data_IF_332130224678
#
_entry.id   IF_332130224678
#
_cell.length_a   1.000
_cell.length_b   1.000
_cell.length_c   1.000
_cell.angle_alpha   90.00
_cell.angle_beta   90.00
_cell.angle_gamma   90.00
#
_symmetry.space_group_name_H-M   'P 1'
#
loop_
_entity.id
_entity.type
_entity.pdbx_description
1 polymer ?
#
# COMPACT_ATOMS: atom_id res chain seq x y z
N UNK A 1 -14.55 12.01 5.56
CA UNK A 1 -14.16 11.68 6.76
C UNK A 1 -13.00 11.46 6.98
N UNK A 2 -12.39 11.99 8.28
CA UNK A 2 -10.78 12.09 8.44
C UNK A 2 -10.33 11.33 9.77
N UNK A 3 -10.47 9.73 8.89
CA UNK A 3 -10.78 8.36 9.91
C UNK A 3 -9.59 8.96 11.16
N UNK A 4 -8.21 8.97 10.68
CA UNK A 4 -6.83 8.91 11.74
C UNK A 4 -7.48 10.11 12.42
N UNK A 5 -8.04 11.33 12.07
CA UNK A 5 -8.10 12.62 13.22
C UNK A 5 -9.36 11.98 13.93
N UNK A 6 -10.18 11.52 13.68
CA UNK A 6 -11.30 10.82 14.69
C UNK A 6 -10.93 10.41 15.62
N UNK A 7 -9.93 8.78 15.10
CA UNK A 7 -9.37 8.17 16.25
C UNK A 7 -8.66 9.11 17.20
N UNK A 8 -7.50 10.18 16.93
CA UNK A 8 -7.19 10.79 17.94
C UNK A 8 -8.36 11.91 18.75
N UNK A 9 -9.09 12.10 18.53
CA UNK A 9 -10.11 12.95 18.86
C UNK A 9 -10.93 12.16 19.80
N UNK A 10 -11.33 10.81 19.99
CA UNK A 10 -11.51 9.98 20.60
C UNK A 10 -10.48 9.61 21.52
N UNK A 11 -9.70 9.86 21.33
CA UNK A 11 -8.52 8.75 22.46
C UNK A 11 -8.01 7.90 22.28
N UNK A 12 -8.27 7.14 21.39
CA UNK A 12 -8.23 5.92 20.56
C UNK A 12 -6.30 5.50 19.93
N UNK A 13 -6.49 6.67 19.44
CA UNK A 13 -4.77 6.67 19.18
C UNK A 13 -3.92 7.84 19.57
N UNK A 14 -2.51 7.93 19.99
CA UNK A 14 -1.77 8.76 20.38
C UNK A 14 -0.54 9.03 19.98
N UNK A 15 -0.29 8.52 18.67
CA UNK A 15 0.86 8.67 17.75
C UNK A 15 2.00 8.04 18.12
N UNK A 16 2.17 7.24 19.50
CA UNK A 16 3.52 6.69 20.06
C UNK A 16 4.03 5.70 18.78
N UNK A 17 5.01 5.22 18.87
CA UNK A 17 5.99 4.60 18.21
C UNK A 17 4.56 3.21 17.77
N UNK A 18 4.10 2.36 19.20
CA UNK A 18 3.62 1.17 18.98
C UNK A 18 2.59 1.54 18.16
N UNK A 19 1.53 2.67 18.26
CA UNK A 19 0.03 2.87 17.68
C UNK A 19 0.54 3.51 16.41
N UNK A 20 1.70 3.77 16.42
CA UNK A 20 1.75 4.00 14.35
C UNK A 20 2.06 2.58 14.02
N UNK A 21 3.00 1.88 14.61
CA UNK A 21 2.55 0.41 14.18
C UNK A 21 1.88 -0.54 13.67
N UNK A 22 1.25 -0.38 15.21
CA UNK A 22 -0.07 -0.99 15.00
C UNK A 22 -0.93 -0.18 13.62
N UNK A 23 -1.45 0.89 13.66
CA UNK A 23 -1.78 1.28 12.04
C UNK A 23 -1.65 0.85 11.29
N UNK A 24 -0.10 1.01 10.80
CA UNK A 24 0.50 0.67 9.46
C UNK A 24 0.43 -1.19 9.25
N UNK A 25 0.19 -1.59 10.65
CA UNK A 25 -0.14 -3.35 10.45
C UNK A 25 -1.78 -3.42 9.90
N UNK A 26 -2.52 -3.09 10.46
CA UNK A 26 -4.00 -2.98 10.21
C UNK A 26 -4.39 -2.62 8.66
N UNK A 27 -3.40 -1.19 8.02
CA UNK A 27 -3.99 -0.72 7.18
C UNK A 27 -3.30 -0.60 6.21
N UNK A 28 -2.23 -1.47 6.02
CA UNK A 28 -1.45 -1.30 4.90
C UNK A 28 -1.58 -2.61 4.43
N UNK A 29 -2.54 -3.60 4.56
CA UNK A 29 -3.19 -4.71 3.49
C UNK A 29 -4.34 -3.98 2.56
N UNK A 30 -5.37 -3.03 3.16
CA UNK A 30 -6.53 -2.07 2.59
C UNK A 30 -5.60 -1.06 1.73
N UNK A 31 -4.22 -0.44 2.11
CA UNK A 31 -3.91 0.34 0.88
C UNK A 31 -2.93 -0.17 0.12
N UNK A 32 -2.57 -1.18 0.15
CA UNK A 32 -2.01 -1.98 -1.43
C UNK A 32 -2.82 -2.37 -2.13
N UNK A 33 -4.03 -3.32 -1.14
CA UNK A 33 -5.31 -3.39 -2.77
C UNK A 33 -5.43 -2.32 -3.07
N UNK A 34 -5.58 -1.07 -2.63
CA UNK A 34 -6.25 0.06 -3.43
C UNK A 34 -5.49 0.57 -4.50
N UNK A 35 -4.00 0.68 -3.96
CA UNK A 35 -3.30 0.80 -4.95
C UNK A 35 -3.25 -0.34 -6.09
N UNK A 36 -3.44 -1.57 -6.34
CA UNK A 36 -3.00 -2.83 -6.89
C UNK A 36 -4.27 -2.58 -7.90
N UNK A 37 -5.59 -2.25 -7.06
CA UNK A 37 -6.78 -1.52 -7.79
C UNK A 37 -6.25 -0.37 -8.78
N UNK A 38 -5.78 0.73 -8.22
CA UNK A 38 -5.90 1.83 -9.37
C UNK A 38 -4.84 1.45 -10.04
N UNK A 39 -3.93 0.60 -9.96
CA UNK A 39 -2.47 0.16 -11.06
C UNK A 39 -3.66 -0.36 -12.15
N UNK A 40 -4.81 -1.02 -11.71
CA UNK A 40 -5.13 -1.99 -12.84
C UNK A 40 -6.38 -1.23 -13.31
N UNK A 41 -6.86 -0.16 -12.79
CA UNK A 41 -8.01 0.71 -13.60
C UNK A 41 -7.15 1.46 -14.41
N UNK A 42 -6.11 1.93 -13.75
CA UNK A 42 -4.83 3.32 -14.82
C UNK A 42 -4.32 2.63 -16.08
N UNK A 43 -4.11 1.24 -15.96
CA UNK A 43 -3.18 0.78 -16.62
C UNK A 43 -4.17 0.26 -17.54
N UNK A 44 -5.47 -0.35 -18.00
CA UNK A 44 -6.63 -1.20 -17.93
C UNK A 44 -7.44 -0.28 -18.89
N UNK A 45 -7.50 1.32 -18.29
CA UNK A 45 -8.63 2.10 -18.82
C UNK A 45 -8.64 2.66 -20.44
N UNK A 46 -9.19 3.16 -21.21
CA UNK A 46 -9.32 3.55 -22.80
C UNK A 46 -9.68 4.86 -22.70
N UNK A 47 -7.89 5.25 -23.14
CA UNK A 47 -8.01 7.48 -23.42
C UNK A 47 -8.52 7.50 -24.75
N UNK A 48 -9.92 8.24 -24.75
CA UNK A 48 -10.37 8.11 -26.26
C UNK A 48 -9.67 9.65 -26.44
N UNK A 49 -9.46 9.31 -27.81
CA UNK A 49 -8.67 10.38 -28.98
C UNK A 49 -9.92 11.59 -28.61
N UNK A 50 -8.93 12.64 -28.62
CA UNK A 50 -9.67 14.23 -28.91
C UNK A 50 -8.46 14.95 -29.53
N UNK A 51 -9.70 15.52 -30.58
CA UNK A 51 -9.27 16.15 -31.66
C UNK A 51 -8.27 16.94 -31.48
N UNK A 52 -8.11 18.27 -30.45
CA UNK A 52 -6.69 19.19 -29.95
C UNK A 52 -6.06 18.81 -29.14
N UNK A 53 -6.25 17.60 -28.19
CA UNK A 53 -5.18 16.59 -27.66
C UNK A 53 -4.16 16.41 -28.15
N UNK A 54 -2.45 16.54 -27.46
CA UNK A 54 -1.49 15.63 -28.19
C UNK A 54 -1.29 14.50 -27.19
N UNK A 55 -2.59 14.05 -26.60
CA UNK A 55 -2.29 12.72 -25.29
C UNK A 55 -2.70 11.49 -26.51
N UNK A 56 -1.72 10.44 -27.36
CA UNK A 56 -2.32 9.39 -27.50
C UNK A 56 -3.01 8.71 -27.12
N UNK A 57 -3.91 8.48 -27.73
CA UNK A 57 -5.31 7.29 -27.30
C UNK A 57 -4.83 6.03 -27.41
N UNK A 58 -5.59 5.10 -26.36
CA UNK A 58 -5.75 3.87 -27.04
C UNK A 58 -5.54 3.54 -25.19
N UNK A 59 -5.05 1.64 -24.56
CA UNK A 59 -5.11 1.27 -23.49
C UNK A 59 -3.54 1.70 -22.69
N UNK A 60 -3.15 2.29 -21.59
CA UNK A 60 -1.87 2.80 -21.22
C UNK A 60 -0.65 1.22 -21.34
N UNK A 61 -1.17 0.09 -20.82
CA UNK A 61 -0.70 -0.94 -20.52
C UNK A 61 -0.59 -1.50 -22.46
N UNK A 62 -1.35 -1.59 -23.50
CA UNK A 62 -0.71 -1.85 -24.84
C UNK A 62 -0.21 -0.58 -25.19
N UNK A 63 -0.14 0.72 -25.10
CA UNK A 63 1.03 1.55 -25.41
C UNK A 63 2.37 1.33 -24.64
N UNK A 64 1.88 1.01 -24.06
CA UNK A 64 3.66 0.82 -23.36
C UNK A 64 4.39 -0.18 -23.70
N UNK A 65 3.63 -1.37 -23.90
CA UNK A 65 4.38 -2.78 -24.10
C UNK A 65 4.58 -2.41 -26.08
N UNK A 66 3.74 -2.02 -26.43
CA UNK A 66 3.53 -2.29 -27.99
C UNK A 66 3.67 -0.81 -28.74
N UNK A 67 4.20 0.55 -28.46
CA UNK A 67 4.27 1.62 -28.39
C UNK A 67 4.08 1.55 -30.47
N UNK A 68 4.92 0.99 -31.09
CA UNK A 68 4.63 0.86 -32.56
C UNK A 68 3.43 1.10 -32.82
N UNK A 69 2.19 0.30 -32.91
CA UNK A 69 0.92 0.45 -32.69
C UNK A 69 -0.02 1.51 -32.81
N UNK A 70 0.92 2.63 -31.69
CA UNK A 70 0.37 3.81 -31.81
C UNK A 70 0.94 5.14 -32.08
N UNK A 71 2.01 4.93 -33.34
CA UNK A 71 2.87 5.81 -33.70
C UNK A 71 3.64 6.60 -32.20
N UNK A 72 3.96 5.65 -31.13
CA UNK A 72 5.05 5.75 -30.16
C UNK A 72 6.65 4.87 -30.52
N UNK A 73 7.27 5.62 -29.84
CA UNK A 73 8.28 4.43 -30.03
C UNK A 73 9.18 4.16 -28.40
N UNK A 74 9.59 3.02 -27.69
CA UNK A 74 10.18 3.07 -26.88
C UNK A 74 10.78 4.20 -25.66
N UNK A 75 10.54 4.52 -24.75
CA UNK A 75 11.41 5.27 -24.33
C UNK A 75 11.90 5.10 -22.90
N UNK A 76 11.44 3.98 -22.36
CA UNK A 76 11.96 3.41 -21.61
C UNK A 76 13.60 2.72 -21.14
N UNK A 77 14.34 2.45 -20.21
CA UNK A 77 15.66 3.13 -19.63
C UNK A 77 16.30 2.07 -18.95
N UNK A 78 16.68 1.07 -18.53
CA UNK A 78 16.66 0.03 -17.53
C UNK A 78 17.72 0.66 -16.52
N UNK A 79 16.79 0.58 -15.19
CA UNK A 79 17.25 1.07 -14.34
C UNK A 79 18.89 0.49 -13.84
N UNK A 80 19.79 1.14 -13.65
CA UNK A 80 21.25 0.36 -13.32
C UNK A 80 20.93 0.12 -11.42
N UNK A 81 21.58 -1.18 -11.29
CA UNK A 81 22.40 -1.93 -9.86
C UNK A 81 22.63 -0.42 -9.09
N UNK A 82 22.87 0.67 -9.67
CA UNK A 82 23.84 1.22 -8.43
C UNK A 82 22.64 2.60 -7.99
N UNK A 83 21.76 2.47 -9.01
CA UNK A 83 20.47 3.06 -8.52
C UNK A 83 19.28 2.11 -7.83
N UNK A 84 19.66 1.04 -7.67
CA UNK A 84 18.46 0.70 -6.79
C UNK A 84 19.12 -0.04 -5.43
N UNK A 85 20.65 0.08 -5.61
CA UNK A 85 20.98 -0.48 -4.50
C UNK A 85 20.93 0.37 -2.98
N UNK A 86 20.41 1.40 -3.19
CA UNK A 86 20.46 2.39 -2.16
C UNK A 86 19.02 2.07 -1.10
N UNK A 87 18.34 1.57 -2.22
CA UNK A 87 17.14 0.54 -2.02
C UNK A 87 16.51 -0.77 -1.46
N UNK A 88 17.48 -1.16 -1.88
CA UNK A 88 18.10 -2.72 -0.76
C UNK A 88 18.85 -2.44 0.36
N UNK A 89 19.43 -1.51 0.73
CA UNK A 89 20.22 -1.00 1.68
C UNK A 89 18.55 -0.37 2.91
N UNK A 90 18.00 -0.12 2.69
CA UNK A 90 16.72 1.13 3.27
C UNK A 90 15.63 -0.16 3.54
N UNK A 91 15.12 -1.20 2.94
CA UNK A 91 14.71 -2.33 3.02
C UNK A 91 15.54 -3.36 3.84
N UNK A 92 14.73 -3.92 4.87
CA UNK A 92 15.07 -5.09 5.33
C UNK A 92 15.25 -5.93 4.82
N UNK A 93 16.61 -6.61 5.17
CA UNK A 93 17.11 -7.87 4.46
C UNK A 93 16.28 -8.89 5.07
N UNK A 94 15.88 -9.68 4.61
CA UNK A 94 15.27 -10.88 4.58
C UNK A 94 16.02 -12.11 5.71
N UNK A 95 15.48 -11.75 7.33
CA UNK A 95 16.30 -12.96 7.89
C UNK A 95 16.81 -11.86 9.27
N UNK A 96 17.05 -10.51 9.16
CA UNK A 96 17.21 -10.22 10.44
C UNK A 96 16.42 -9.36 11.47
N UNK A 97 16.30 -10.19 12.59
CA UNK A 97 14.87 -9.80 13.15
C UNK A 97 15.49 -8.28 13.92
N UNK A 98 14.26 -7.20 12.78
CA UNK A 98 14.26 -5.79 13.17
C UNK A 98 13.14 -5.82 14.58
N UNK A 99 13.50 -4.72 15.37
CA UNK A 99 12.31 -4.08 16.27
C UNK A 99 10.80 -4.35 15.92
N UNK A 100 10.84 -3.96 14.59
CA UNK A 100 10.24 -4.01 13.91
C UNK A 100 9.04 -5.34 13.68
N UNK A 101 9.64 -6.11 13.40
CA UNK A 101 9.54 -7.67 12.98
C UNK A 101 8.85 -8.31 14.01
N UNK A 102 9.58 -8.03 15.35
CA UNK A 102 9.01 -8.38 16.76
C UNK A 102 7.61 -8.11 16.61
N UNK A 103 7.23 -6.94 16.62
CA UNK A 103 5.92 -5.94 17.01
C UNK A 103 4.92 -6.73 15.53
N UNK A 104 5.27 -6.87 14.61
CA UNK A 104 4.70 -7.22 13.18
C UNK A 104 4.29 -8.47 13.87
N UNK A 105 5.33 -9.81 14.05
CA UNK A 105 4.55 -11.12 14.64
C UNK A 105 3.80 -11.34 15.90
N UNK A 106 3.97 -9.96 16.95
CA UNK A 106 3.27 -10.17 18.07
C UNK A 106 1.36 -9.64 17.26
N UNK A 107 1.79 -8.81 16.39
CA UNK A 107 -0.05 -8.48 16.20
C UNK A 107 -0.61 -9.35 15.41
N UNK A 108 0.05 -10.29 14.40
CA UNK A 108 0.03 -11.59 13.77
C UNK A 108 -0.80 -12.68 14.87
N UNK A 109 0.12 -12.89 16.18
CA UNK A 109 -0.27 -13.85 16.91
C UNK A 109 -1.75 -13.29 17.65
N UNK A 110 -1.89 -12.09 18.07
CA UNK A 110 -3.08 -11.11 18.40
C UNK A 110 -4.04 -11.28 17.49
N UNK A 111 -4.36 -11.21 16.32
CA UNK A 111 -5.15 -11.44 15.28
C UNK A 111 -5.32 -12.76 15.25
N UNK A 112 -4.53 -13.79 14.97
CA UNK A 112 -5.02 -15.11 14.81
C UNK A 112 -6.05 -15.69 16.28
N UNK A 113 -5.31 -15.31 17.38
CA UNK A 113 -6.13 -15.40 18.58
C UNK A 113 -7.39 -14.68 18.67
N UNK A 114 -8.27 -13.18 17.57
CA UNK A 114 -9.07 -12.69 17.73
C UNK A 114 -9.92 -13.27 16.76
N UNK A 115 -9.58 -14.36 15.98
CA UNK A 115 -10.24 -15.27 14.74
C UNK A 115 -10.92 -13.80 13.90
N UNK A 116 -10.39 -12.54 13.55
CA UNK A 116 -10.62 -11.70 12.85
C UNK A 116 -9.61 -11.90 11.48
N UNK A 117 -10.68 -11.93 9.94
CA UNK A 117 -10.05 -11.83 8.88
C UNK A 117 -9.08 -11.02 8.63
N UNK A 118 -7.79 -10.90 7.95
CA UNK A 118 -7.20 -9.47 7.76
C UNK A 118 -8.13 -8.65 6.94
N UNK A 119 -8.04 -6.82 7.52
CA UNK A 119 -8.79 -6.35 6.06
C UNK A 119 -8.55 -6.14 4.97
N UNK A 120 -9.82 -6.38 4.25
CA UNK A 120 -10.02 -5.89 2.97
C UNK A 120 -10.44 -4.27 2.78
N UNK A 121 -11.18 -3.84 3.35
CA UNK A 121 -11.36 -2.29 3.60
C UNK A 121 -11.49 -1.61 4.94
N UNK A 122 -11.00 -0.43 4.97
CA UNK A 122 -10.83 0.07 6.00
C UNK A 122 -11.84 0.34 7.33
N UNK A 123 -12.47 -0.01 7.17
CA UNK A 123 -13.98 -0.41 8.29
C UNK A 123 -13.94 -1.42 9.28
N UNK A 124 -13.37 -2.54 8.53
CA UNK A 124 -12.56 -3.46 9.28
C UNK A 124 -11.05 -3.35 9.91
N UNK A 125 -10.32 -2.48 8.84
CA UNK A 125 -9.03 -2.28 9.85
C UNK A 125 -9.34 -1.57 11.02
N UNK A 126 -10.26 -0.59 11.11
CA UNK A 126 -10.35 -0.15 12.68
C UNK A 126 -10.84 -0.59 13.39
N UNK A 127 -11.85 -1.86 13.07
CA UNK A 127 -12.33 -2.82 13.97
C UNK A 127 -10.94 -3.85 14.33
N UNK A 128 -10.10 -4.36 13.82
CA UNK A 128 -9.11 -4.82 13.90
C UNK A 128 -7.98 -4.32 14.87
N UNK A 129 -7.95 -2.45 14.44
CA UNK A 129 -7.39 -1.86 15.42
C UNK A 129 -7.52 -1.96 16.69
N UNK A 130 -8.54 -1.54 17.11
CA UNK A 130 -9.41 -1.46 18.29
C UNK A 130 -8.94 -2.78 18.99
N UNK A 131 -9.80 -3.85 18.63
CA UNK A 131 -9.44 -5.49 19.14
C UNK A 131 -7.96 -5.32 19.07
N UNK A 132 -7.19 -5.29 18.49
CA UNK A 132 -5.95 -5.27 19.04
C UNK A 132 -5.13 -4.76 19.45
N UNK A 133 -5.73 -3.27 19.73
CA UNK A 133 -4.96 -2.53 20.85
C UNK A 133 -5.21 -2.94 21.94
N UNK A 134 -6.61 -3.18 22.52
CA UNK A 134 -7.31 -3.64 23.52
C UNK A 134 -6.83 -5.11 24.18
N UNK A 135 -6.51 -5.70 22.63
CA UNK A 135 -5.51 -7.31 23.35
C UNK A 135 -4.10 -7.24 23.97
N UNK A 136 -3.35 -5.78 23.50
CA UNK A 136 -1.91 -5.36 23.74
C UNK A 136 -2.00 -4.27 24.48
N UNK A 137 -3.26 -4.29 25.40
CA UNK A 137 -2.99 -2.94 26.64
C UNK A 137 -2.04 -2.00 25.92
N UNK A 138 -2.38 -1.11 25.11
CA UNK A 138 -2.41 -0.16 24.45
C UNK A 138 -2.75 1.23 24.39
#
# INVERSE_FOLDING_TARGET
MDLFNDLRERHLFNGSRQHMSLVRYCFLGVLQKELDEYKQLWNTHTIHPVRQSKCPSGKPEAMYHLPHRFNGRNCGFPASAKVLSPFNTLMPTAGTPSDDDEQENRFEELQRQSDLPPPLQWEAAVEIYITLKNMADL
#
